data_IF_764519702737
#
_entry.id   IF_764519702737
#
_cell.length_a   1.000
_cell.length_b   1.000
_cell.length_c   1.000
_cell.angle_alpha   90.00
_cell.angle_beta   90.00
_cell.angle_gamma   90.00
#
_symmetry.space_group_name_H-M   'P 1'
#
loop_
_entity.id
_entity.type
_entity.pdbx_description
1 polymer ?
#
# COMPACT_ATOMS: atom_id res chain seq x y z
N UNK A 1 16.77 -22.55 -15.48
CA UNK A 1 17.04 -20.79 -16.38
C UNK A 1 17.07 -19.27 -14.74
N UNK A 2 17.93 -19.77 -14.36
CA UNK A 2 17.91 -18.92 -13.32
C UNK A 2 17.89 -17.39 -13.46
N UNK A 3 16.95 -16.88 -13.01
CA UNK A 3 16.06 -15.66 -13.37
C UNK A 3 16.96 -14.78 -12.00
N UNK A 4 18.44 -14.75 -11.58
CA UNK A 4 18.99 -13.94 -11.11
C UNK A 4 17.69 -12.66 -10.42
N UNK A 5 17.63 -13.06 -9.34
CA UNK A 5 17.06 -12.30 -8.08
C UNK A 5 17.82 -10.96 -8.02
N UNK A 6 17.67 -9.85 -8.59
CA UNK A 6 17.83 -8.64 -8.49
C UNK A 6 17.20 -8.06 -7.20
N UNK A 7 17.39 -7.25 -6.44
CA UNK A 7 17.48 -6.29 -5.47
C UNK A 7 15.98 -6.32 -5.25
N UNK A 8 14.96 -6.34 -5.97
CA UNK A 8 13.59 -6.05 -6.02
C UNK A 8 12.44 -8.02 -6.11
N UNK A 9 12.97 -8.37 -6.17
CA UNK A 9 12.51 -9.89 -6.15
C UNK A 9 11.28 -9.91 -5.52
N UNK A 10 9.93 -10.18 -5.44
CA UNK A 10 8.73 -10.43 -4.93
C UNK A 10 8.91 -11.55 -4.09
N UNK A 11 9.57 -12.08 -2.95
CA UNK A 11 9.06 -13.10 -2.41
C UNK A 11 7.77 -13.41 -1.71
N UNK A 12 7.56 -14.00 -2.17
CA UNK A 12 5.94 -14.73 -2.01
C UNK A 12 6.25 -15.66 -0.67
N UNK A 13 5.34 -15.75 0.45
CA UNK A 13 5.29 -16.82 1.70
C UNK A 13 4.31 -16.66 2.40
N UNK A 14 4.16 -17.75 2.99
CA UNK A 14 3.30 -18.91 3.49
C UNK A 14 2.10 -17.67 4.47
N UNK A 15 1.31 -17.71 5.42
CA UNK A 15 0.36 -17.46 5.78
C UNK A 15 0.97 -16.85 7.53
N UNK A 16 1.93 -17.60 8.11
CA UNK A 16 2.65 -17.46 9.39
C UNK A 16 3.36 -16.20 9.16
N UNK A 17 4.60 -16.94 7.54
CA UNK A 17 5.85 -15.97 7.83
C UNK A 17 4.68 -14.83 7.29
N UNK A 18 4.40 -14.19 6.56
CA UNK A 18 3.25 -12.86 6.31
C UNK A 18 2.90 -12.45 7.32
N UNK A 19 2.01 -13.21 8.67
CA UNK A 19 1.66 -12.81 9.87
C UNK A 19 2.90 -11.95 10.74
N UNK A 20 4.19 -12.77 10.69
CA UNK A 20 5.04 -12.52 11.58
C UNK A 20 5.80 -11.27 11.13
N UNK A 21 5.91 -10.76 9.24
CA UNK A 21 6.65 -9.76 8.73
C UNK A 21 5.60 -8.70 8.80
N UNK A 22 4.29 -8.98 8.67
CA UNK A 22 3.40 -7.85 9.04
C UNK A 22 3.11 -7.42 10.32
N UNK A 23 3.12 -7.74 11.41
CA UNK A 23 3.44 -7.07 12.99
C UNK A 23 4.62 -6.63 13.17
N UNK A 24 5.65 -6.25 12.25
CA UNK A 24 7.22 -6.40 12.59
C UNK A 24 7.04 -4.97 11.59
N UNK A 25 6.07 -4.65 10.40
CA UNK A 25 6.34 -4.24 9.49
C UNK A 25 5.81 -2.22 9.54
N UNK A 26 6.88 -1.35 9.28
CA UNK A 26 6.63 0.18 9.86
C UNK A 26 5.22 0.21 8.06
N UNK A 27 5.56 -0.34 6.80
CA UNK A 27 4.55 -0.14 5.51
C UNK A 27 4.39 -0.97 5.08
N UNK A 28 3.27 -1.17 5.03
CA UNK A 28 2.27 -1.99 4.23
C UNK A 28 1.37 -1.67 3.20
N UNK A 29 1.91 -2.32 1.84
CA UNK A 29 1.52 -1.85 0.29
C UNK A 29 0.29 -2.79 0.69
N UNK A 30 -1.17 -3.36 0.80
CA UNK A 30 -1.94 -3.45 0.25
C UNK A 30 -2.82 -3.65 -1.33
N UNK A 31 -2.55 -4.30 -2.01
CA UNK A 31 -2.77 -4.64 -3.72
C UNK A 31 -3.62 -6.15 -4.31
N UNK A 32 -4.32 -6.06 -5.29
CA UNK A 32 -5.25 -6.60 -5.46
C UNK A 32 -6.84 -6.27 -6.51
N UNK A 33 -7.50 -7.18 -6.63
CA UNK A 33 -8.35 -6.86 -7.56
C UNK A 33 -9.47 -5.93 -6.99
N UNK A 34 -10.23 -5.15 -7.61
CA UNK A 34 -11.75 -4.64 -7.31
C UNK A 34 -12.52 -5.39 -6.69
N UNK A 35 -13.39 -4.94 -5.52
CA UNK A 35 -14.00 -6.00 -4.67
C UNK A 35 -13.20 -6.77 -3.58
N UNK A 36 -11.65 -7.03 -3.76
CA UNK A 36 -11.55 -8.15 -3.22
C UNK A 36 -10.84 -7.97 -1.62
N UNK A 37 -11.71 -6.98 -1.06
CA UNK A 37 -11.48 -6.15 0.35
C UNK A 37 -10.42 -5.57 0.77
N UNK A 38 -9.31 -4.96 -0.24
CA UNK A 38 -8.11 -4.38 0.28
C UNK A 38 -8.20 -3.41 1.38
N UNK A 39 -9.31 -2.50 0.81
CA UNK A 39 -9.65 -1.42 1.74
C UNK A 39 -9.75 -1.72 3.52
N UNK A 40 -10.63 -2.54 3.33
CA UNK A 40 -11.05 -3.34 4.59
C UNK A 40 -9.81 -3.84 5.09
N UNK A 41 -9.06 -4.99 4.29
CA UNK A 41 -7.65 -4.96 5.14
C UNK A 41 -7.09 -4.29 5.25
N UNK A 42 -6.41 -3.36 4.77
CA UNK A 42 -5.70 -1.81 4.83
C UNK A 42 -6.32 -1.07 6.41
N UNK A 43 -7.34 -0.97 6.06
CA UNK A 43 -8.08 0.07 7.76
C UNK A 43 -8.06 -0.87 8.78
N UNK A 44 -8.12 -2.37 9.06
CA UNK A 44 -8.16 -3.29 9.72
C UNK A 44 -6.77 -3.35 10.26
N UNK A 45 -5.64 -3.52 9.40
CA UNK A 45 -4.26 -3.41 9.98
C UNK A 45 -3.72 -1.98 10.21
N UNK A 46 -4.17 -1.16 9.85
CA UNK A 46 -3.65 0.55 10.42
C UNK A 46 -4.32 0.74 11.76
N UNK A 47 -5.92 0.46 12.03
CA UNK A 47 -6.01 0.15 13.56
C UNK A 47 -5.75 -0.72 14.17
N UNK A 48 -5.16 -2.17 14.11
CA UNK A 48 -4.52 -2.80 14.89
C UNK A 48 -3.02 -2.87 15.23
N UNK A 49 -2.52 -1.57 14.76
CA UNK A 49 -0.94 -1.55 14.72
C UNK A 49 -0.79 0.04 14.77
N UNK A 50 -1.93 0.65 14.65
CA UNK A 50 -1.66 2.15 15.08
C UNK A 50 -1.10 2.70 13.61
N UNK A 51 -1.10 2.33 12.59
CA UNK A 51 -0.58 3.13 11.26
C UNK A 51 -1.16 3.57 10.74
N UNK A 52 -0.91 4.84 9.88
CA UNK A 52 -1.12 5.56 9.15
C UNK A 52 -2.28 4.69 7.65
N UNK A 53 -3.66 4.95 8.04
CA UNK A 53 -4.16 4.18 6.25
C UNK A 53 -4.37 5.21 5.61
N UNK A 54 -3.40 5.61 3.97
CA UNK A 54 -3.50 6.06 3.21
C UNK A 54 -4.54 5.31 2.28
N UNK A 55 -5.13 5.98 1.43
CA UNK A 55 -5.87 5.61 0.33
C UNK A 55 -5.62 6.26 -0.85
N UNK A 56 -4.80 5.27 -1.88
CA UNK A 56 -4.60 5.57 -3.16
C UNK A 56 -5.64 6.01 -3.67
N UNK A 57 -6.73 5.70 -4.09
CA UNK A 57 -7.96 6.12 -4.87
C UNK A 57 -8.49 7.67 -4.43
N UNK A 58 -8.74 7.92 -2.65
CA UNK A 58 -9.15 9.31 -2.63
C UNK A 58 -8.04 10.11 -1.76
N UNK A 59 -6.70 9.39 -1.71
CA UNK A 59 -5.56 10.69 -1.10
C UNK A 59 -5.17 11.12 -2.51
N UNK A 60 -4.94 10.19 -3.52
CA UNK A 60 -4.50 10.40 -4.76
C UNK A 60 -4.80 11.19 -5.98
N UNK A 61 -5.77 9.53 -6.13
CA UNK A 61 -6.31 9.52 -7.53
C UNK A 61 -7.57 10.43 -7.99
N UNK A 62 -8.17 10.29 -7.17
CA UNK A 62 -9.56 11.06 -7.50
C UNK A 62 -9.92 12.47 -6.73
N UNK A 63 -10.32 13.39 -7.00
CA UNK A 63 -11.44 14.70 -6.51
C UNK A 63 -13.01 14.20 -6.61
N UNK A 64 -13.61 15.02 -5.81
CA UNK A 64 -15.14 14.95 -5.59
C UNK A 64 -15.60 15.11 -7.38
N UNK A 65 -16.67 14.02 -7.39
CA UNK A 65 -17.05 13.95 -9.27
C UNK A 65 -16.21 13.11 -9.52
N UNK A 66 -15.74 12.23 -9.42
CA UNK A 66 -14.80 11.15 -10.23
C UNK A 66 -13.64 11.93 -10.69
N UNK A 67 -13.18 13.07 -11.25
CA UNK A 67 -12.43 13.80 -11.83
C UNK A 67 -10.86 13.45 -11.31
N UNK A 68 -10.32 12.56 -12.36
CA UNK A 68 -9.06 11.86 -12.05
C UNK A 68 -7.96 13.54 -11.72
N UNK A 69 -7.20 13.19 -10.45
CA UNK A 69 -5.97 14.41 -10.57
C UNK A 69 -5.14 14.30 -11.55
N UNK A 70 -4.27 15.54 -12.26
CA UNK A 70 -3.29 15.22 -13.08
C UNK A 70 -1.88 14.42 -12.61
N UNK A 71 -1.13 14.07 -12.94
CA UNK A 71 -0.20 12.95 -13.28
C UNK A 71 1.05 13.83 -12.32
N UNK A 72 1.14 15.14 -13.08
CA UNK A 72 2.10 15.22 -11.79
C UNK A 72 1.76 15.80 -10.47
N UNK A 73 0.23 16.39 -9.81
CA UNK A 73 -0.12 16.91 -8.61
C UNK A 73 0.17 14.84 -7.77
N UNK A 74 -0.18 13.67 -8.86
CA UNK A 74 -0.36 12.48 -8.49
C UNK A 74 0.72 12.21 -8.09
N UNK A 75 1.73 12.47 -8.54
CA UNK A 75 3.40 12.26 -7.91
C UNK A 75 3.71 12.88 -6.51
N UNK A 76 3.59 14.15 -6.59
CA UNK A 76 3.92 14.99 -5.49
C UNK A 76 3.62 14.54 -4.38
N UNK A 77 2.12 13.88 -4.19
CA UNK A 77 1.19 13.21 -3.13
C UNK A 77 1.85 12.19 -2.96
N UNK A 78 2.19 11.25 -3.88
CA UNK A 78 2.81 9.92 -3.44
C UNK A 78 4.24 10.08 -3.11
N UNK A 79 5.15 11.15 -3.56
CA UNK A 79 6.09 11.51 -2.95
C UNK A 79 6.01 12.00 -1.26
N UNK A 80 5.04 12.73 -1.08
CA UNK A 80 5.06 13.16 0.27
C UNK A 80 4.66 12.31 1.34
N UNK A 81 3.11 11.79 0.44
CA UNK A 81 2.67 10.26 1.41
C UNK A 81 3.62 9.60 2.02
N UNK A 82 4.83 9.15 1.04
CA UNK A 82 5.13 8.59 1.22
C UNK A 82 6.83 8.78 2.01
N UNK A 83 6.95 10.42 2.22
CA UNK A 83 7.68 10.93 3.59
C UNK A 83 7.39 10.84 4.61
N UNK A 84 6.41 10.88 5.54
CA UNK A 84 5.66 10.76 6.30
C UNK A 84 6.37 9.77 7.42
N UNK A 85 5.99 9.59 8.51
CA UNK A 85 6.31 8.89 9.54
C UNK A 85 6.08 7.62 9.41
N UNK A 86 7.07 6.85 9.89
CA UNK A 86 7.11 5.39 9.54
C UNK A 86 6.85 4.45 10.39
#
# INVERSE_FOLDING_TARGET
>A
MDMESGVNAIRYVGIAEAADKVSNADRILVIGCSGGGKSTLAQKVARRFELTYISIDRDVLWLPGWVQRDKPEQHRLIVELAAGER
#
